data_IF_162941498141
#
_entry.id   IF_162941498141
#
_cell.length_a   1.000
_cell.length_b   1.000
_cell.length_c   1.000
_cell.angle_alpha   90.00
_cell.angle_beta   90.00
_cell.angle_gamma   90.00
#
_symmetry.space_group_name_H-M   'P 1'
#
loop_
_entity.id
_entity.type
_entity.pdbx_description
1 polymer ?
#
# COMPACT_ATOMS: atom_id res chain seq x y z
N UNK A 1 18.59 -8.13 0.95
CA UNK A 1 18.53 -6.89 -0.19
C UNK A 1 16.86 -7.42 -0.95
N UNK A 2 16.29 -6.21 -0.44
CA UNK A 2 15.12 -5.36 -1.49
C UNK A 2 15.08 -5.40 -3.14
N UNK A 3 14.28 -6.61 -3.52
CA UNK A 3 14.15 -6.72 -5.09
C UNK A 3 14.17 -5.53 -5.62
N UNK A 4 12.74 -5.15 -5.43
CA UNK A 4 11.98 -3.79 -5.68
C UNK A 4 12.67 -2.87 -6.28
N UNK A 5 13.74 -2.28 -5.24
CA UNK A 5 15.00 -1.08 -5.78
C UNK A 5 15.00 -1.07 -7.16
N UNK A 6 15.51 -2.28 -7.48
CA UNK A 6 15.99 -2.46 -8.49
C UNK A 6 15.27 -2.20 -9.79
N UNK A 7 13.93 -3.03 -9.58
CA UNK A 7 13.00 -2.75 -10.35
C UNK A 7 12.47 -1.95 -10.99
N UNK A 8 12.46 -0.63 -10.38
CA UNK A 8 11.66 0.66 -10.77
C UNK A 8 12.46 1.79 -10.28
N UNK A 9 13.51 1.47 -11.02
CA UNK A 9 14.68 2.68 -11.48
C UNK A 9 14.22 3.82 -12.75
N UNK A 10 13.26 3.07 -13.28
CA UNK A 10 13.08 3.77 -14.76
C UNK A 10 11.65 3.89 -14.84
N UNK A 11 11.13 5.05 -15.61
CA UNK A 11 9.82 5.26 -16.30
C UNK A 11 10.17 5.55 -17.73
N UNK A 12 8.57 5.29 -18.29
CA UNK A 12 8.68 5.65 -19.60
C UNK A 12 8.02 6.92 -20.09
N UNK A 13 7.68 7.65 -19.11
CA UNK A 13 7.56 9.16 -19.72
C UNK A 13 7.27 10.43 -18.05
N UNK A 14 7.71 11.49 -18.20
CA UNK A 14 7.40 12.36 -17.33
C UNK A 14 6.00 11.75 -16.58
N UNK A 15 4.63 11.89 -17.25
CA UNK A 15 3.86 11.75 -17.04
C UNK A 15 3.27 10.37 -16.58
N UNK A 16 3.71 9.31 -16.64
CA UNK A 16 4.19 7.66 -16.26
C UNK A 16 5.23 7.59 -14.72
N UNK A 17 5.64 8.86 -14.52
CA UNK A 17 6.42 8.51 -13.48
C UNK A 17 5.44 10.06 -12.08
N UNK A 18 5.12 10.73 -12.65
CA UNK A 18 3.97 11.20 -11.66
C UNK A 18 2.99 10.39 -10.97
N UNK A 19 2.22 9.21 -12.38
CA UNK A 19 1.07 8.59 -11.64
C UNK A 19 1.95 7.57 -10.97
N UNK A 20 2.99 7.07 -11.29
CA UNK A 20 3.62 6.02 -10.54
C UNK A 20 4.34 6.82 -9.13
N UNK A 21 4.55 7.88 -8.96
CA UNK A 21 5.00 8.22 -7.89
C UNK A 21 3.75 8.50 -6.99
N UNK A 22 1.96 8.71 -7.37
CA UNK A 22 0.79 8.70 -6.54
C UNK A 22 0.82 7.10 -6.02
N UNK A 23 0.75 6.33 -6.82
CA UNK A 23 0.87 5.01 -6.72
C UNK A 23 1.36 4.36 -5.29
N UNK A 24 3.20 5.15 -5.64
CA UNK A 24 3.98 4.79 -4.69
C UNK A 24 3.26 5.44 -3.20
N UNK A 25 3.18 6.35 -3.27
CA UNK A 25 2.49 6.85 -2.43
C UNK A 25 1.19 6.59 -1.28
N UNK A 26 0.54 6.03 -2.35
CA UNK A 26 -0.41 5.38 -1.51
C UNK A 26 -0.46 4.00 -1.47
N UNK A 27 -0.02 3.00 -1.70
CA UNK A 27 1.15 1.75 -1.01
C UNK A 27 2.15 2.70 0.18
N UNK A 28 2.34 3.20 -0.14
CA UNK A 28 3.13 4.00 1.21
C UNK A 28 2.45 4.29 2.57
N UNK A 29 1.01 5.03 2.57
CA UNK A 29 0.11 5.26 2.89
C UNK A 29 -0.66 4.05 3.39
N UNK A 30 -0.83 3.18 2.54
CA UNK A 30 -1.59 1.75 3.08
C UNK A 30 -0.50 1.29 4.13
N UNK A 31 0.64 0.67 3.89
CA UNK A 31 1.89 0.37 5.29
C UNK A 31 1.44 1.07 6.37
N UNK A 32 1.57 2.71 6.39
CA UNK A 32 1.95 3.24 7.51
C UNK A 32 0.18 3.19 8.27
N UNK A 33 -0.60 2.65 7.80
CA UNK A 33 -2.31 2.79 8.47
C UNK A 33 -2.06 1.18 8.59
N UNK A 34 -1.17 0.42 8.41
CA UNK A 34 -1.34 -1.32 8.52
C UNK A 34 -2.77 -1.94 7.70
N UNK A 35 -2.85 -1.59 6.01
CA UNK A 35 -4.03 -1.38 5.49
C UNK A 35 -3.28 -2.57 4.60
N UNK A 36 -3.88 -3.83 4.03
CA UNK A 36 -3.50 -4.21 3.10
C UNK A 36 -3.80 -3.91 1.59
N UNK A 37 -2.53 -3.54 0.73
CA UNK A 37 -2.40 -2.72 -0.23
C UNK A 37 -3.35 -3.07 -1.37
N UNK A 38 -3.43 -4.32 -1.85
CA UNK A 38 -4.09 -4.75 -2.94
C UNK A 38 -5.36 -4.88 -2.81
N UNK A 39 -5.99 -5.04 -1.95
CA UNK A 39 -7.10 -4.87 -1.83
C UNK A 39 -7.75 -4.02 -1.57
N UNK A 40 -7.10 -2.96 -1.06
CA UNK A 40 -7.09 -1.14 -0.92
C UNK A 40 -7.20 -0.39 -2.00
N UNK A 41 -6.55 -0.82 -2.83
CA UNK A 41 -6.05 -0.05 -4.54
C UNK A 41 -7.19 -0.87 -5.37
N UNK A 42 -7.43 -2.13 -5.65
CA UNK A 42 -8.76 -2.65 -5.64
C UNK A 42 -10.32 -2.44 -5.71
N UNK A 43 -10.60 -1.81 -4.55
CA UNK A 43 -11.71 -1.38 -4.04
C UNK A 43 -11.73 0.11 -4.30
N UNK A 44 -10.33 1.28 -3.92
CA UNK A 44 -10.23 2.52 -4.75
C UNK A 44 -10.55 2.49 -6.46
N UNK A 45 -9.77 1.67 -7.13
CA UNK A 45 -9.64 1.70 -8.24
C UNK A 45 -11.69 2.01 -9.11
N UNK A 46 -11.89 0.74 -8.20
CA UNK A 46 -13.72 0.52 -8.20
C UNK A 46 -14.57 1.16 -8.12
N UNK A 47 -14.38 1.89 -6.62
CA UNK A 47 -15.08 2.95 -6.55
C UNK A 47 -15.01 4.13 -7.11
N UNK A 48 -13.92 4.73 -7.57
CA UNK A 48 -12.93 6.13 -7.66
C UNK A 48 -14.29 6.53 -8.37
N UNK A 49 -14.18 5.65 -9.60
CA UNK A 49 -15.09 6.45 -10.73
C UNK A 49 -16.50 6.70 -10.73
N UNK A 50 -16.99 6.27 -9.62
CA UNK A 50 -18.44 6.39 -9.44
C UNK A 50 -18.52 7.49 -8.54
N UNK A 51 -18.10 7.36 -6.88
CA UNK A 51 -17.73 8.41 -5.70
C UNK A 51 -17.61 9.64 -5.57
N UNK A 52 -18.22 10.37 -5.32
CA UNK A 52 -17.91 11.54 -5.01
C UNK A 52 -17.06 11.96 -3.93
N UNK A 53 -17.37 11.40 -2.65
CA UNK A 53 -16.96 11.09 -1.56
C UNK A 53 -15.47 10.36 -1.49
N UNK A 54 -14.77 11.12 -1.58
CA UNK A 54 -12.84 10.51 -1.51
C UNK A 54 -12.63 10.53 0.11
N UNK A 55 -13.40 10.76 1.06
CA UNK A 55 -12.85 10.79 2.27
C UNK A 55 -13.33 9.62 2.71
N UNK A 56 -14.37 8.44 2.48
CA UNK A 56 -14.29 7.26 3.01
C UNK A 56 -13.41 6.39 2.28
N UNK A 57 -13.06 6.94 0.97
CA UNK A 57 -11.72 5.60 0.75
C UNK A 57 -10.22 5.85 1.19
N UNK A 58 -10.17 6.96 2.33
CA UNK A 58 -8.88 7.28 3.06
C UNK A 58 -8.70 5.76 3.75
N UNK A 59 -7.41 5.27 3.39
CA UNK A 59 -6.84 3.69 3.50
C UNK A 59 -6.88 3.30 5.21
N UNK A 60 -7.18 4.44 6.16
CA UNK A 60 -7.37 4.57 8.14
C UNK A 60 -9.10 4.04 7.75
N UNK A 61 -9.76 4.91 7.22
CA UNK A 61 -11.14 4.89 7.22
C UNK A 61 -11.65 3.62 6.66
N UNK A 62 -11.43 3.33 5.60
CA UNK A 62 -11.37 2.13 4.78
C UNK A 62 -11.40 0.56 5.78
N UNK A 63 -10.20 0.78 6.49
CA UNK A 63 -10.48 -0.42 7.11
C UNK A 63 -11.14 -0.27 8.53
N UNK A 64 -11.59 0.61 8.76
CA UNK A 64 -12.72 0.51 9.74
C UNK A 64 -14.11 -0.16 9.23
N UNK A 65 -14.47 -0.28 7.37
CA UNK A 65 -15.08 -1.00 7.07
C UNK A 65 -15.20 -2.21 6.85
N UNK A 66 -13.29 -2.75 6.88
CA UNK A 66 -12.78 -3.81 6.08
C UNK A 66 -12.07 -4.43 7.24
N UNK A 67 -12.33 -4.44 8.36
CA UNK A 67 -11.21 -5.09 9.12
C UNK A 67 -10.46 -6.19 9.09
N UNK A 68 -10.55 -7.49 8.29
CA UNK A 68 -10.52 -8.15 7.79
C UNK A 68 -9.00 -7.89 6.62
N UNK A 69 -8.81 -7.09 6.46
CA UNK A 69 -7.87 -6.53 5.71
C UNK A 69 -6.35 -5.50 6.39
N UNK A 70 -6.87 -5.79 7.23
CA UNK A 70 -5.50 -5.14 8.39
C UNK A 70 -4.15 -5.90 7.84
N UNK A 71 -3.06 -5.54 7.63
CA UNK A 71 -1.86 -5.77 7.15
C UNK A 71 -0.73 -5.85 8.09
N UNK A 72 -0.37 -7.25 8.65
CA UNK A 72 0.26 -7.62 9.92
C UNK A 72 1.64 -8.29 9.33
N UNK A 73 1.99 -8.23 7.68
CA UNK A 73 3.01 -9.04 7.74
C UNK A 73 4.38 -8.10 8.12
N UNK A 74 4.18 -6.73 8.33
CA UNK A 74 5.44 -6.12 8.73
C UNK A 74 5.83 -6.50 10.21
N UNK A 75 5.00 -7.05 10.81
CA UNK A 75 5.23 -7.43 12.37
C UNK A 75 5.28 -9.16 12.29
N UNK A 76 5.17 -9.78 11.41
CA UNK A 76 5.29 -10.45 11.21
C UNK A 76 6.76 -11.07 10.79
N UNK A 77 7.24 -10.57 9.84
CA UNK A 77 8.24 -10.34 9.34
C UNK A 77 9.40 -9.69 10.38
N UNK A 78 9.40 -9.19 11.10
CA UNK A 78 9.85 -8.97 11.97
C UNK A 78 10.25 -9.73 13.41
N UNK A 79 9.28 -10.33 13.72
CA UNK A 79 9.26 -11.42 14.48
C UNK A 79 10.07 -12.87 13.95
N UNK A 80 9.64 -12.80 12.62
CA UNK A 80 11.04 -13.95 11.86
C UNK A 80 12.33 -13.71 12.06
N UNK A 81 12.73 -11.92 12.28
CA UNK A 81 14.25 -11.73 12.32
C UNK A 81 14.92 -11.75 13.40
N UNK A 82 13.97 -11.40 14.48
CA UNK A 82 14.33 -11.20 15.71
C UNK A 82 14.22 -13.19 16.38
N UNK A 83 13.59 -13.56 15.95
CA UNK A 83 13.27 -15.42 16.03
C UNK A 83 14.92 -16.00 15.55
N UNK A 84 15.22 -15.88 14.39
CA UNK A 84 16.63 -16.11 13.32
C UNK A 84 17.20 -15.57 13.82
N UNK A 85 17.60 -14.62 14.99
CA UNK A 85 19.46 -13.93 15.49
C UNK A 85 19.66 -13.43 14.49
N UNK A 86 19.33 -13.03 13.21
CA UNK A 86 19.86 -11.78 12.57
C UNK A 86 20.15 -10.93 12.94
N UNK A 87 20.14 -10.19 14.46
CA UNK A 87 20.43 -9.03 14.89
C UNK A 87 21.60 -9.22 16.22
#
# INVERSE_FOLDING_TARGET
VAIGRKNWLFVGSEQAGHRSAVLMSLIASCKDNRVEPWAYLRDLFTHLPADPNLGSLLPDRWLTAHPQHRWQIADLRQQERTANGRL
#
